data_IF_577760905846
#
_entry.id   IF_577760905846
#
_cell.length_a   1.000
_cell.length_b   1.000
_cell.length_c   1.000
_cell.angle_alpha   90.00
_cell.angle_beta   90.00
_cell.angle_gamma   90.00
#
_symmetry.space_group_name_H-M   'P 1'
#
loop_
_entity.id
_entity.type
_entity.pdbx_description
1 polymer ?
#
# COMPACT_ATOMS: atom_id res chain seq x y z
N UNK A 1 29.78 -20.56 25.27
CA UNK A 1 29.22 -21.66 23.94
C UNK A 1 27.84 -21.40 23.61
N UNK A 2 26.83 -21.58 25.08
CA UNK A 2 25.47 -21.20 24.61
C UNK A 2 25.20 -19.83 24.02
N UNK A 3 25.49 -18.83 24.92
CA UNK A 3 25.49 -17.30 24.47
C UNK A 3 25.58 -16.32 23.49
N UNK A 4 26.82 -17.49 22.67
CA UNK A 4 26.84 -16.97 21.76
C UNK A 4 25.79 -17.32 20.57
N UNK A 5 25.66 -18.71 20.69
CA UNK A 5 24.71 -19.52 19.18
C UNK A 5 22.68 -19.01 19.53
N UNK A 6 22.76 -18.57 20.93
CA UNK A 6 21.49 -17.54 21.15
C UNK A 6 21.47 -16.22 19.86
N UNK A 7 22.17 -15.69 20.04
CA UNK A 7 21.68 -14.59 18.93
C UNK A 7 22.07 -14.66 17.51
N UNK A 8 22.72 -15.84 17.23
CA UNK A 8 23.12 -16.49 15.96
C UNK A 8 21.70 -16.60 15.30
N UNK A 9 21.07 -17.25 16.06
CA UNK A 9 19.29 -17.80 15.13
C UNK A 9 20.14 -18.73 14.19
N UNK A 10 20.56 -19.19 14.11
CA UNK A 10 21.09 -20.69 13.14
C UNK A 10 21.84 -19.85 11.49
N UNK A 11 21.86 -18.25 11.97
CA UNK A 11 22.52 -18.35 10.80
C UNK A 11 24.57 -18.26 10.81
N UNK A 12 24.91 -19.13 10.31
CA UNK A 12 26.89 -19.03 10.59
C UNK A 12 27.73 -18.13 9.94
N UNK A 13 27.21 -17.43 9.42
CA UNK A 13 28.04 -15.91 8.92
C UNK A 13 27.79 -14.72 9.96
N UNK A 14 26.91 -15.17 10.61
CA UNK A 14 26.77 -13.69 11.61
C UNK A 14 27.52 -14.12 13.02
N UNK A 15 27.33 -15.51 13.29
CA UNK A 15 27.93 -16.43 14.33
C UNK A 15 29.28 -15.70 14.35
N UNK A 16 30.15 -15.98 12.87
CA UNK A 16 31.56 -15.62 12.46
C UNK A 16 31.77 -14.47 12.59
N UNK A 17 31.09 -13.40 12.39
CA UNK A 17 31.38 -11.86 12.71
C UNK A 17 31.10 -11.46 13.51
N UNK A 18 30.25 -12.29 14.89
CA UNK A 18 30.13 -12.41 16.10
C UNK A 18 31.57 -12.29 16.63
N UNK A 19 32.14 -14.06 16.39
CA UNK A 19 33.79 -14.01 16.73
C UNK A 19 34.81 -13.20 16.22
N UNK A 20 34.60 -12.78 15.14
CA UNK A 20 35.65 -12.04 14.54
C UNK A 20 35.68 -10.54 15.64
N UNK A 21 34.56 -10.44 15.73
CA UNK A 21 34.58 -8.72 16.14
C UNK A 21 34.71 -9.08 18.55
N UNK A 22 34.47 -10.12 18.89
CA UNK A 22 34.96 -10.47 20.34
C UNK A 22 36.78 -10.97 19.97
N UNK A 23 37.12 -11.18 18.97
CA UNK A 23 38.73 -11.34 18.79
C UNK A 23 39.25 -10.15 18.66
N UNK A 24 38.81 -9.15 17.94
CA UNK A 24 39.22 -7.73 17.68
C UNK A 24 39.35 -6.76 19.34
N UNK A 25 38.70 -7.38 20.25
CA UNK A 25 38.20 -6.74 21.07
C UNK A 25 39.58 -7.15 22.34
N UNK A 26 40.47 -6.35 22.43
CA UNK A 26 41.57 -6.49 23.46
C UNK A 26 40.77 -7.04 25.15
N UNK A 27 39.99 -7.90 25.11
CA UNK A 27 39.26 -8.24 26.50
C UNK A 27 40.49 -8.53 27.37
N UNK A 28 40.37 -7.57 28.27
CA UNK A 28 41.39 -7.39 29.90
C UNK A 28 41.47 -8.88 30.82
N UNK A 29 39.86 -9.03 30.86
CA UNK A 29 39.12 -10.27 31.91
C UNK A 29 38.03 -10.97 31.02
N UNK A 30 37.77 -12.68 31.44
CA UNK A 30 36.94 -13.29 30.86
C UNK A 30 35.51 -12.53 31.32
N UNK A 31 34.91 -12.51 30.16
CA UNK A 31 33.20 -12.12 29.82
C UNK A 31 32.25 -12.76 30.67
N UNK A 32 30.89 -12.38 31.41
CA UNK A 32 30.35 -13.67 32.16
C UNK A 32 29.18 -13.30 30.42
N UNK A 33 28.16 -13.89 31.05
CA UNK A 33 27.15 -14.39 30.23
C UNK A 33 25.98 -13.43 29.86
N UNK A 34 26.03 -12.18 30.79
CA UNK A 34 25.17 -11.13 30.79
C UNK A 34 25.72 -10.03 30.31
N UNK A 35 26.96 -9.71 30.65
CA UNK A 35 28.36 -8.85 29.98
C UNK A 35 28.79 -9.24 28.35
N UNK A 36 28.68 -10.31 27.94
CA UNK A 36 28.84 -10.83 26.60
C UNK A 36 27.81 -10.57 25.81
N UNK A 37 26.55 -10.89 25.71
CA UNK A 37 25.25 -10.40 25.80
C UNK A 37 24.95 -9.01 25.26
N UNK A 38 25.10 -7.96 26.15
CA UNK A 38 25.44 -6.74 26.41
C UNK A 38 26.14 -5.97 25.17
N UNK A 39 27.18 -6.73 24.68
CA UNK A 39 28.87 -6.62 24.18
C UNK A 39 28.34 -7.03 22.52
N UNK A 40 27.58 -7.91 22.39
CA UNK A 40 26.89 -8.42 21.37
C UNK A 40 25.91 -7.90 20.80
N UNK A 41 25.00 -6.97 21.50
CA UNK A 41 23.82 -6.68 21.07
C UNK A 41 22.77 -7.59 20.93
N UNK A 42 21.41 -7.96 21.29
CA UNK A 42 20.93 -8.84 20.84
C UNK A 42 20.09 -8.12 19.35
N UNK A 43 20.63 -9.50 18.80
CA UNK A 43 20.45 -9.42 17.08
C UNK A 43 18.97 -9.06 17.26
N UNK A 44 19.43 -7.77 16.48
CA UNK A 44 18.29 -6.86 15.26
C UNK A 44 17.73 -8.34 14.86
N UNK A 45 16.12 -7.95 14.53
CA UNK A 45 15.93 -9.29 13.84
C UNK A 45 16.31 -9.29 12.39
N UNK A 46 17.02 -10.25 11.85
CA UNK A 46 17.74 -10.60 10.52
C UNK A 46 16.68 -9.65 9.43
N UNK A 47 17.01 -8.93 8.75
CA UNK A 47 16.41 -8.03 7.95
C UNK A 47 17.14 -8.37 6.78
N UNK A 48 17.24 -9.23 5.72
CA UNK A 48 17.58 -9.40 4.63
C UNK A 48 16.86 -8.51 3.78
N UNK A 49 17.97 -7.09 3.52
CA UNK A 49 17.92 -5.81 2.67
C UNK A 49 17.77 -6.34 1.15
N UNK A 50 18.48 -7.86 1.05
CA UNK A 50 18.40 -8.82 -0.28
C UNK A 50 17.11 -9.16 -0.45
N UNK A 51 16.08 -8.48 -1.07
CA UNK A 51 14.85 -8.94 -1.79
C UNK A 51 13.60 -9.99 -1.08
N UNK A 52 14.50 -11.19 -0.75
CA UNK A 52 13.35 -12.50 -0.90
C UNK A 52 12.62 -12.02 0.49
N UNK A 53 13.34 -11.61 1.79
CA UNK A 53 12.61 -11.33 3.31
C UNK A 53 11.97 -10.29 3.27
N UNK A 54 12.40 -9.34 2.77
CA UNK A 54 11.87 -7.84 2.62
C UNK A 54 10.18 -8.52 1.82
N UNK A 55 10.24 -8.66 0.83
CA UNK A 55 9.52 -8.64 0.30
C UNK A 55 8.21 -9.80 1.01
N UNK A 56 8.57 -10.99 1.79
CA UNK A 56 7.70 -11.68 2.77
C UNK A 56 7.21 -10.89 3.71
N UNK A 57 8.17 -10.27 4.56
CA UNK A 57 7.21 -9.47 5.69
C UNK A 57 6.61 -8.49 5.01
N UNK A 58 6.37 -7.59 3.98
CA UNK A 58 5.64 -6.73 3.38
C UNK A 58 4.31 -7.14 3.19
N UNK A 59 4.52 -8.81 2.64
CA UNK A 59 3.14 -9.31 2.16
C UNK A 59 2.40 -10.41 3.12
N UNK A 60 3.33 -10.29 4.28
CA UNK A 60 2.25 -10.96 5.87
C UNK A 60 1.74 -9.48 6.04
N UNK A 61 2.29 -8.58 6.11
CA UNK A 61 1.47 -7.30 6.66
C UNK A 61 -0.19 -6.96 6.38
N UNK A 62 0.35 -7.18 4.47
CA UNK A 62 -0.75 -7.05 3.49
C UNK A 62 -1.85 -8.04 3.85
N UNK A 63 -1.61 -9.49 3.98
CA UNK A 63 -2.48 -10.25 4.40
C UNK A 63 -3.23 -9.93 5.96
N UNK A 64 -2.40 -9.81 6.60
CA UNK A 64 -2.81 -9.64 7.97
C UNK A 64 -4.22 -8.43 7.75
N UNK A 65 -3.87 -7.63 7.30
CA UNK A 65 -4.39 -6.69 6.72
C UNK A 65 -5.92 -6.69 6.24
N UNK A 66 -5.62 -7.68 5.24
CA UNK A 66 -6.72 -8.16 4.45
C UNK A 66 -7.67 -8.92 5.56
N UNK A 67 -7.13 -10.37 5.76
CA UNK A 67 -7.82 -11.01 6.76
C UNK A 67 -8.63 -10.22 8.36
N UNK A 68 -7.93 -8.97 7.83
CA UNK A 68 -9.02 -8.50 9.40
C UNK A 68 -8.05 -8.55 10.89
N UNK A 69 -7.01 -9.08 10.98
CA UNK A 69 -6.31 -9.30 11.82
C UNK A 69 -5.22 -7.99 12.54
N UNK A 70 -5.36 -7.45 13.05
CA UNK A 70 -4.82 -6.47 14.09
C UNK A 70 -3.82 -6.88 14.47
N UNK A 71 -3.74 -7.37 15.28
CA UNK A 71 -2.76 -8.01 16.28
C UNK A 71 -1.54 -8.50 15.04
N UNK A 72 -2.01 -9.10 14.03
CA UNK A 72 -0.72 -9.77 13.33
C UNK A 72 -0.72 -8.37 12.25
N UNK A 73 -1.10 -7.62 12.19
CA UNK A 73 -0.71 -6.76 11.22
C UNK A 73 0.19 -5.80 12.06
N UNK A 74 -0.29 -5.55 13.24
CA UNK A 74 0.76 -4.70 14.10
C UNK A 74 2.02 -5.35 14.88
N UNK A 75 1.84 -6.47 14.75
CA UNK A 75 3.29 -8.02 14.65
C UNK A 75 4.58 -7.42 13.63
N UNK A 76 3.89 -7.92 12.50
CA UNK A 76 4.66 -7.37 10.80
C UNK A 76 5.22 -6.24 10.81
N UNK A 77 4.01 -5.30 11.30
CA UNK A 77 4.66 -3.54 10.85
C UNK A 77 5.58 -3.56 11.99
N UNK A 78 5.40 -3.67 13.46
CA UNK A 78 6.30 -3.75 14.23
C UNK A 78 8.17 -4.37 14.02
N UNK A 79 7.74 -5.49 13.93
CA UNK A 79 9.05 -5.98 13.55
C UNK A 79 9.53 -5.23 11.84
N UNK A 80 9.41 -5.26 11.14
CA UNK A 80 9.90 -4.36 9.93
C UNK A 80 10.66 -2.63 10.60
N UNK A 81 10.04 -2.37 11.34
CA UNK A 81 10.37 -0.93 12.20
C UNK A 81 11.94 -1.29 12.93
N UNK A 82 11.65 -2.42 13.79
CA UNK A 82 12.75 -2.78 14.55
C UNK A 82 13.84 -3.34 13.74
N UNK A 83 13.88 -4.05 12.61
CA UNK A 83 14.71 -4.29 11.84
C UNK A 83 15.13 -3.33 11.16
N UNK A 84 15.06 -2.02 10.96
CA UNK A 84 15.11 -0.69 10.17
C UNK A 84 14.42 -0.61 9.05
N UNK A 85 13.30 -1.31 8.55
CA UNK A 85 12.98 -0.83 7.37
C UNK A 85 12.44 0.76 7.68
N UNK A 86 12.41 1.64 6.45
CA UNK A 86 12.48 2.81 5.81
C UNK A 86 10.80 3.20 5.97
N UNK A 87 10.37 4.05 7.25
CA UNK A 87 9.02 4.16 7.56
C UNK A 87 7.98 4.70 6.76
N UNK A 88 8.57 5.45 5.23
CA UNK A 88 7.95 6.15 4.29
C UNK A 88 7.70 5.08 3.73
N UNK A 89 8.70 3.84 3.14
CA UNK A 89 8.36 2.61 2.90
C UNK A 89 6.80 2.07 3.15
N UNK A 90 7.10 2.17 4.29
CA UNK A 90 5.85 1.19 5.25
C UNK A 90 4.34 2.43 4.85
N UNK A 91 4.63 3.35 5.14
CA UNK A 91 3.65 4.21 4.67
C UNK A 91 2.96 4.35 3.12
N UNK A 92 3.77 4.19 2.21
CA UNK A 92 4.10 3.93 0.62
C UNK A 92 3.03 2.59 0.83
N UNK A 93 3.23 1.49 0.96
CA UNK A 93 2.48 0.36 1.31
C UNK A 93 1.13 0.46 1.36
N UNK A 94 0.87 1.22 3.01
CA UNK A 94 0.18 1.48 3.72
C UNK A 94 -1.33 2.10 2.70
N UNK A 95 -0.57 3.46 2.37
CA UNK A 95 -1.48 3.69 1.33
C UNK A 95 -1.92 3.24 -0.13
N UNK A 96 -1.51 2.53 -0.42
CA UNK A 96 -1.34 1.54 -1.96
C UNK A 96 -2.69 0.47 -1.25
N UNK A 97 -2.91 -0.48 0.13
CA UNK A 97 -3.81 -0.75 0.54
C UNK A 97 -4.66 0.08 0.68
N UNK A 98 -4.69 1.08 1.39
CA UNK A 98 -6.00 1.85 1.37
C UNK A 98 -6.83 2.24 0.16
N UNK A 99 -5.98 2.59 -1.16
CA UNK A 99 -6.76 2.33 -2.26
C UNK A 99 -6.97 1.19 -2.98
N UNK A 100 -6.03 -0.05 -2.66
CA UNK A 100 -6.56 -1.09 -3.45
C UNK A 100 -7.65 -2.02 -3.06
N UNK A 101 -7.60 -2.36 -1.28
CA UNK A 101 -8.05 -3.40 -0.84
C UNK A 101 -9.06 -2.62 0.42
N UNK A 102 -9.03 -1.38 0.58
CA UNK A 102 -10.13 -1.29 1.47
C UNK A 102 -11.30 -0.10 0.13
N UNK A 103 -10.65 0.90 -1.02
CA UNK A 103 -11.12 1.51 -1.37
C UNK A 103 -12.37 2.11 -1.19
N UNK A 104 -13.50 2.51 -1.62
CA UNK A 104 -14.88 2.81 -2.02
C UNK A 104 -15.74 2.32 -0.26
N UNK A 105 -15.18 1.00 0.30
CA UNK A 105 -16.08 0.78 1.29
C UNK A 105 -15.75 1.49 2.78
N UNK A 106 -14.98 2.32 2.29
CA UNK A 106 -13.81 3.80 3.78
C UNK A 106 -13.35 4.10 3.07
N UNK A 107 -13.85 5.57 2.24
CA UNK A 107 -12.99 6.62 1.41
C UNK A 107 -12.22 7.58 2.83
N UNK A 108 -12.21 7.16 3.94
CA UNK A 108 -11.37 8.18 4.41
C UNK A 108 -9.95 7.21 5.44
N UNK A 109 -10.06 5.83 4.67
CA UNK A 109 -8.49 5.12 4.32
C UNK A 109 -7.40 5.50 4.15
N UNK A 110 -7.68 6.18 2.89
CA UNK A 110 -6.57 6.93 2.42
C UNK A 110 -6.07 8.24 3.33
N UNK A 111 -7.15 8.76 3.57
CA UNK A 111 -6.98 10.68 4.27
C UNK A 111 -5.96 9.64 5.54
N UNK A 112 -6.59 8.57 6.61
CA UNK A 112 -5.81 8.85 7.42
C UNK A 112 -4.25 8.22 7.15
N UNK A 113 -4.10 7.11 5.82
CA UNK A 113 -2.46 6.64 5.64
C UNK A 113 -2.19 8.35 5.22
N UNK A 114 -2.53 9.51 4.83
CA UNK A 114 -1.79 10.69 4.27
C UNK A 114 -1.40 11.13 5.06
N UNK A 115 -2.60 11.45 6.05
CA UNK A 115 -2.46 12.14 7.24
C UNK A 115 -1.35 11.52 8.39
N UNK A 116 -0.95 10.23 8.35
CA UNK A 116 -0.21 9.45 8.89
C UNK A 116 0.91 9.65 8.61
N UNK A 117 1.08 9.78 7.02
CA UNK A 117 2.37 10.16 6.19
C UNK A 117 2.79 11.77 6.32
N UNK A 118 2.14 12.36 6.82
CA UNK A 118 2.50 13.59 6.82
C UNK A 118 3.12 14.50 8.45
N UNK A 119 2.09 13.76 9.50
CA UNK A 119 2.78 13.60 11.06
C UNK A 119 3.95 13.26 11.14
N UNK A 120 4.32 11.80 10.46
CA UNK A 120 5.69 11.03 9.85
C UNK A 120 6.64 12.17 9.57
N UNK A 121 6.78 12.88 9.15
CA UNK A 121 7.35 13.79 8.08
C UNK A 121 7.77 14.67 8.80
N UNK A 122 6.72 15.24 9.87
CA UNK A 122 6.71 15.98 10.79
C UNK A 122 7.35 16.03 11.80
N UNK A 123 6.92 14.93 12.43
CA UNK A 123 7.54 14.20 14.14
C UNK A 123 8.57 13.36 14.32
N UNK A 124 9.46 12.58 12.78
CA UNK A 124 10.71 11.67 12.59
C UNK A 124 9.94 10.49 13.56
N UNK A 125 11.18 10.03 13.06
CA UNK A 125 11.37 8.53 14.09
C UNK A 125 12.13 9.01 15.77
N UNK A 126 11.54 8.64 16.72
CA UNK A 126 10.87 7.30 17.36
C UNK A 126 8.64 8.13 17.33
N UNK A 127 8.45 9.38 17.82
CA UNK A 127 7.60 9.69 17.94
C UNK A 127 6.54 9.31 16.83
N UNK A 128 6.89 9.92 15.53
CA UNK A 128 5.84 9.84 14.33
C UNK A 128 5.64 8.25 13.81
N UNK A 129 6.27 7.47 14.29
CA UNK A 129 5.99 5.50 13.97
C UNK A 129 4.67 5.35 14.82
N UNK A 130 4.38 6.30 15.59
CA UNK A 130 3.10 6.10 16.43
C UNK A 130 1.83 6.30 15.22
N UNK A 131 1.92 7.44 14.28
CA UNK A 131 0.97 7.66 13.57
C UNK A 131 0.94 5.85 12.21
N UNK A 132 2.01 5.70 11.78
CA UNK A 132 1.99 4.69 11.13
C UNK A 132 1.15 3.48 12.11
N UNK A 133 1.33 3.05 13.20
CA UNK A 133 0.66 2.26 14.01
C UNK A 133 -0.73 2.76 14.00
N UNK A 134 -0.84 3.66 13.86
CA UNK A 134 -2.58 4.00 14.20
C UNK A 134 -2.90 3.85 12.52
N UNK A 135 -2.40 4.44 11.20
CA UNK A 135 -2.60 3.78 9.81
C UNK A 135 -2.67 2.82 9.70
N UNK A 136 -2.38 1.67 10.48
CA UNK A 136 -1.81 0.21 10.22
C UNK A 136 -3.36 -0.35 11.07
N UNK A 137 -3.58 0.31 12.18
CA UNK A 137 -4.78 -0.59 12.96
C UNK A 137 -6.44 -0.26 12.33
N UNK A 138 -6.21 1.20 11.65
CA UNK A 138 -7.35 1.48 11.19
C UNK A 138 -7.57 1.16 9.88
N UNK A 139 -6.74 0.67 8.84
CA UNK A 139 -6.38 -0.12 8.02
C UNK A 139 -7.34 -2.05 7.92
N UNK A 140 -6.90 -2.04 9.12
CA UNK A 140 -7.10 -3.80 9.29
C UNK A 140 -8.37 -3.64 9.85
N UNK A 141 -8.56 -2.72 10.93
CA UNK A 141 -10.43 -2.78 11.11
C UNK A 141 -11.30 -2.30 10.25
N UNK A 142 -10.87 -1.19 9.23
CA UNK A 142 -12.07 -0.70 8.34
C UNK A 142 -12.78 -1.76 7.41
N UNK A 143 -13.89 -1.91 7.01
CA UNK A 143 -14.23 -2.90 5.61
C UNK A 143 -13.49 -2.72 4.43
N UNK A 144 -13.25 -4.16 3.80
CA UNK A 144 -12.89 -4.28 2.56
C UNK A 144 -13.49 -4.05 1.53
N UNK A 145 -12.92 -3.79 0.02
CA UNK A 145 -13.53 -3.85 -1.06
C UNK A 145 -12.50 -3.59 -2.08
N UNK A 146 -12.02 -4.19 -2.56
CA UNK A 146 -11.22 -4.43 -4.36
C UNK A 146 -11.70 -4.14 -5.29
N UNK A 147 -13.42 -3.44 -5.50
CA UNK A 147 -13.89 -3.28 -6.15
C UNK A 147 -13.48 -2.36 -7.34
N UNK A 148 -13.01 -1.14 -6.84
CA UNK A 148 -12.35 -0.12 -7.63
C UNK A 148 -11.28 -0.40 -8.50
N UNK A 149 -10.60 -1.32 -7.82
CA UNK A 149 -9.20 -1.64 -8.23
C UNK A 149 -9.56 -3.07 -9.24
N UNK A 150 -10.54 -3.96 -9.09
CA UNK A 150 -11.23 -4.99 -10.24
C UNK A 150 -11.93 -3.88 -11.34
N UNK A 151 -12.34 -3.46 -11.12
CA UNK A 151 -13.20 -2.23 -11.81
C UNK A 151 -11.93 -1.47 -12.94
N UNK A 152 -11.20 -0.64 -12.27
CA UNK A 152 -9.72 -0.43 -13.00
C UNK A 152 -9.10 -1.09 -14.27
N UNK A 153 -8.88 -2.17 -13.26
CA UNK A 153 -8.42 -3.50 -14.39
C UNK A 153 -8.69 -3.92 -15.44
N UNK A 154 -10.33 -3.86 -15.42
CA UNK A 154 -10.80 -4.09 -16.63
C UNK A 154 -11.09 -3.05 -17.43
N UNK A 155 -11.35 -1.53 -16.78
CA UNK A 155 -11.51 -0.59 -17.76
C UNK A 155 -9.82 -0.60 -18.55
N UNK A 156 -9.13 -0.28 -18.08
CA UNK A 156 -7.37 -0.51 -18.79
C UNK A 156 -7.37 -2.06 -19.57
N UNK A 157 -8.06 -2.72 -19.72
CA UNK A 157 -7.75 -4.30 -20.25
C UNK A 157 -8.87 -3.80 -21.32
N UNK A 158 -10.41 -3.44 -21.28
CA UNK A 158 -10.78 -2.90 -22.36
C UNK A 158 -10.42 -2.18 -22.85
N UNK A 159 -9.92 -0.81 -22.50
CA UNK A 159 -9.28 0.41 -23.56
C UNK A 159 -8.23 -0.11 -24.24
N UNK A 160 -7.39 -1.15 -23.77
CA UNK A 160 -6.31 -1.60 -24.90
C UNK A 160 -7.06 -2.72 -26.01
N UNK A 161 -7.51 -3.05 -25.40
CA UNK A 161 -8.81 -3.89 -26.98
C UNK A 161 -9.55 -3.13 -27.91
N UNK A 162 -10.04 -1.91 -27.55
CA UNK A 162 -10.71 -1.28 -28.52
C UNK A 162 -10.04 -0.28 -29.15
N UNK A 163 -8.51 -0.19 -28.69
CA UNK A 163 -7.36 0.71 -29.45
C UNK A 163 -8.21 2.34 -29.42
N UNK A 164 -8.66 2.71 -30.49
CA UNK A 164 -8.78 4.26 -31.03
C UNK A 164 -9.93 4.36 -31.02
N UNK A 165 -10.93 3.94 -30.80
CA UNK A 165 -12.31 4.01 -31.09
C UNK A 165 -13.11 5.49 -30.73
N UNK A 166 -13.44 6.34 -31.21
CA UNK A 166 -14.45 7.85 -30.70
C UNK A 166 -15.15 7.72 -29.91
N UNK A 167 -15.26 9.10 -29.06
CA UNK A 167 -16.53 9.20 -28.39
C UNK A 167 -17.81 9.49 -29.39
N UNK A 168 -18.78 9.22 -28.76
CA UNK A 168 -20.25 9.63 -29.85
C UNK A 168 -20.20 10.62 -29.78
N UNK A 169 -20.75 11.55 -30.53
CA UNK A 169 -20.85 12.69 -31.51
C UNK A 169 -21.32 13.75 -30.39
N UNK A 170 -22.25 12.92 -30.07
CA UNK A 170 -22.85 14.00 -28.69
C UNK A 170 -22.25 14.36 -27.64
N UNK A 171 -21.32 13.75 -27.44
CA UNK A 171 -20.15 14.42 -26.22
C UNK A 171 -18.90 14.57 -26.60
N UNK A 172 -18.88 15.06 -27.83
CA UNK A 172 -17.84 15.58 -28.66
C UNK A 172 -17.80 17.45 -28.25
N UNK A 173 -16.77 17.93 -28.07
CA UNK A 173 -16.83 19.64 -27.77
C UNK A 173 -16.59 20.25 -28.51
N UNK A 174 -17.29 20.74 -29.48
CA UNK A 174 -17.30 21.73 -30.35
C UNK A 174 -17.70 23.70 -30.41
N UNK A 175 -16.23 23.94 -30.04
CA UNK A 175 -16.05 25.04 -29.61
C UNK A 175 -15.63 26.09 -31.13
N UNK A 176 -15.83 25.21 -32.37
CA UNK A 176 -15.76 25.88 -33.81
C UNK A 176 -16.86 25.90 -34.11
N UNK A 177 -17.25 26.98 -35.15
CA UNK A 177 -18.65 26.91 -36.09
C UNK A 177 -18.26 25.30 -37.13
N UNK A 178 -17.11 25.42 -37.14
CA UNK A 178 -16.62 23.94 -38.01
C UNK A 178 -17.19 22.79 -37.46
N UNK A 179 -16.76 22.93 -36.10
CA UNK A 179 -17.66 21.29 -34.95
C UNK A 179 -18.32 21.26 -35.19
N UNK A 180 -19.28 22.35 -35.07
CA UNK A 180 -21.13 22.02 -34.70
C UNK A 180 -21.68 22.09 -35.70
N UNK A 181 -21.11 22.06 -37.27
CA UNK A 181 -21.40 21.87 -38.58
C UNK A 181 -21.28 19.92 -38.82
N UNK A 182 -20.30 19.70 -38.54
CA UNK A 182 -19.78 18.71 -38.54
C UNK A 182 -20.56 17.49 -37.23
N UNK A 183 -21.41 18.03 -36.20
CA UNK A 183 -22.55 17.56 -35.43
C UNK A 183 -21.59 17.18 -34.36
N UNK A 184 -20.50 17.66 -34.14
CA UNK A 184 -20.07 17.88 -32.64
C UNK A 184 -20.97 18.24 -31.49
N UNK A 185 -21.37 17.51 -30.57
CA UNK A 185 -22.06 18.34 -29.58
C UNK A 185 -23.63 18.38 -29.64
N UNK A 186 -24.11 17.23 -30.75
CA UNK A 186 -25.70 17.13 -31.53
C UNK A 186 -26.59 16.68 -30.25
N UNK A 187 -26.99 16.89 -29.61
CA UNK A 187 -28.14 16.27 -28.88
C UNK A 187 -27.57 15.81 -27.29
N UNK A 188 -26.32 16.51 -26.88
CA UNK A 188 -25.93 16.26 -25.93
C UNK A 188 -27.22 16.93 -24.74
N UNK A 189 -27.30 16.65 -23.70
CA UNK A 189 -28.16 17.29 -22.73
C UNK A 189 -27.27 17.09 -21.57
N UNK A 190 -27.69 18.44 -21.16
CA UNK A 190 -27.18 18.87 -19.92
C UNK A 190 -27.61 18.75 -18.72
N UNK A 191 -27.00 17.64 -17.59
CA UNK A 191 -28.01 16.61 -16.99
C UNK A 191 -28.18 17.31 -15.69
N UNK A 192 -28.03 18.35 -15.74
CA UNK A 192 -28.23 19.50 -14.58
C UNK A 192 -29.33 20.13 -14.81
N UNK A 193 -29.71 20.41 -16.38
CA UNK A 193 -31.22 21.19 -17.15
C UNK A 193 -32.24 20.20 -16.93
N UNK A 194 -31.97 18.45 -17.15
CA UNK A 194 -32.94 17.54 -17.10
C UNK A 194 -33.52 17.28 -15.73
N UNK A 195 -34.70 17.07 -15.98
CA UNK A 195 -36.08 16.66 -14.40
C UNK A 195 -34.82 15.28 -13.81
N UNK A 196 -34.78 15.49 -12.81
CA UNK A 196 -34.16 14.49 -11.93
C UNK A 196 -32.59 14.30 -11.82
N UNK A 197 -31.90 15.28 -12.88
CA UNK A 197 -30.68 15.35 -12.96
C UNK A 197 -30.11 14.13 -13.78
N UNK A 198 -30.66 13.62 -14.73
CA UNK A 198 -30.16 12.22 -15.10
C UNK A 198 -30.63 12.09 -16.60
N UNK A 199 -29.52 12.74 -18.02
CA UNK A 199 -30.29 12.27 -19.21
C UNK A 199 -30.65 10.91 -20.21
N UNK A 200 -29.79 9.62 -19.16
CA UNK A 200 -29.84 8.72 -20.11
C UNK A 200 -29.57 8.76 -21.09
N UNK A 201 -28.18 9.62 -21.44
CA UNK A 201 -27.40 9.91 -22.62
C UNK A 201 -26.66 8.36 -22.66
N UNK A 202 -26.19 7.85 -23.86
CA UNK A 202 -25.05 7.07 -24.14
C UNK A 202 -23.92 7.87 -24.07
N UNK A 203 -23.02 7.20 -23.49
CA UNK A 203 -21.79 7.62 -23.56
C UNK A 203 -20.49 6.81 -23.67
N UNK A 204 -20.95 5.92 -24.03
CA UNK A 204 -19.90 4.85 -24.85
C UNK A 204 -19.92 5.09 -26.25
N UNK A 205 -18.41 4.74 -26.56
CA UNK A 205 -18.46 4.56 -28.71
C UNK A 205 -19.57 4.10 -28.95
N UNK A 206 -20.06 4.35 -30.48
CA UNK A 206 -21.05 3.88 -31.09
C UNK A 206 -20.48 2.27 -31.56
N UNK A 207 -19.61 2.18 -31.40
CA UNK A 207 -18.85 0.95 -32.43
C UNK A 207 -18.54 -0.42 -30.68
N UNK A 208 -19.25 0.35 -29.84
CA UNK A 208 -18.70 -0.43 -28.08
C UNK A 208 -20.34 -0.81 -27.37
N UNK A 209 -20.50 -1.96 -27.21
CA UNK A 209 -21.91 -2.16 -26.60
C UNK A 209 -21.17 -1.50 -24.79
N UNK A 210 -22.14 -1.00 -24.19
CA UNK A 210 -21.65 -0.53 -22.91
C UNK A 210 -21.29 -1.93 -21.39
N UNK A 211 -20.28 -1.60 -21.03
CA UNK A 211 -19.74 -2.61 -20.29
C UNK A 211 -20.21 -1.82 -18.65
N UNK A 212 -20.16 -3.10 -17.84
CA UNK A 212 -20.01 -3.06 -16.29
C UNK A 212 -18.74 -3.44 -15.94
N UNK A 213 -17.91 -2.53 -15.47
CA UNK A 213 -16.30 -2.59 -14.50
C UNK A 213 -16.56 -2.37 -13.06
N UNK A 214 -17.69 -1.83 -13.07
CA UNK A 214 -17.96 -1.17 -11.33
C UNK A 214 -19.14 -1.83 -10.54
N UNK A 215 -18.95 -2.74 -10.23
CA UNK A 215 -20.09 -2.98 -9.38
C UNK A 215 -19.89 -3.14 -7.86
N UNK A 216 -20.86 -2.16 -6.81
CA UNK A 216 -20.32 -1.73 -5.44
C UNK A 216 -20.09 -2.95 -4.74
N UNK A 217 -19.61 -2.91 -3.67
CA UNK A 217 -19.93 -4.31 -2.78
C UNK A 217 -21.42 -3.70 -1.63
N UNK A 218 -22.02 -4.94 -1.64
CA UNK A 218 -23.41 -4.87 -0.85
C UNK A 218 -22.56 -4.98 0.91
N UNK A 219 -22.09 -4.00 1.48
CA UNK A 219 -21.84 -4.06 3.22
C UNK A 219 -22.19 -2.86 3.66
#
# INVERSE_FOLDING_TARGET
REALLAPADGDGRFHITQAETLFSLALEAPLDPAALGELLHRRMPVYDKDREGHYNLISALHKSLRGSDPDAALYWLARMLVAGEEPLYLLRRLVRFASEDIGLADSNALQVCLAAKDAYDFLGSPEGELAIVHACLYLATAPKSNRAYAASKAAMRAAKETGSLTPPQNILNAPTKLMKNLGYGKGYAYDHDVEGGFSGANYWPDEMAPQNFYTPTER
#
